data_IF_569687191293
#
_entry.id   IF_569687191293
#
_cell.length_a   1.000
_cell.length_b   1.000
_cell.length_c   1.000
_cell.angle_alpha   90.00
_cell.angle_beta   90.00
_cell.angle_gamma   90.00
#
_symmetry.space_group_name_H-M   'P 1'
#
loop_
_entity.id
_entity.type
_entity.pdbx_description
1 polymer ?
#
# COMPACT_ATOMS: atom_id res chain seq x y z
N UNK A 1 3.62 -10.36 -3.83
CA UNK A 1 4.18 -11.06 -2.24
C UNK A 1 5.66 -10.52 -2.56
N UNK A 2 6.52 -10.22 -1.47
CA UNK A 2 7.94 -10.55 -1.71
C UNK A 2 8.42 -11.97 -1.87
N UNK A 3 8.94 -12.26 -3.53
CA UNK A 3 8.89 -13.61 -4.01
C UNK A 3 8.37 -14.48 -4.80
N UNK A 4 7.20 -13.56 -5.03
CA UNK A 4 6.35 -14.28 -5.92
C UNK A 4 6.69 -13.97 -7.09
N UNK A 5 5.96 -14.18 -8.16
CA UNK A 5 6.55 -14.23 -9.50
C UNK A 5 4.97 -13.35 -10.26
N UNK A 6 5.72 -12.44 -10.95
CA UNK A 6 4.39 -11.46 -11.52
C UNK A 6 4.35 -11.43 -13.18
N UNK A 7 2.84 -11.43 -13.41
CA UNK A 7 2.80 -11.97 -14.67
C UNK A 7 3.10 -10.78 -15.65
N UNK A 8 3.54 -11.36 -16.73
CA UNK A 8 4.51 -10.51 -17.89
C UNK A 8 3.78 -9.23 -18.37
N UNK A 9 2.30 -9.22 -18.16
CA UNK A 9 1.51 -8.13 -18.69
C UNK A 9 1.86 -6.59 -17.05
N UNK A 10 1.76 -7.28 -15.91
CA UNK A 10 2.06 -6.48 -15.05
C UNK A 10 3.42 -5.54 -14.61
N UNK A 11 4.72 -6.01 -15.71
CA UNK A 11 6.09 -5.92 -15.31
C UNK A 11 6.24 -4.31 -15.42
N UNK A 12 4.89 -4.08 -15.87
CA UNK A 12 5.91 -2.75 -16.36
C UNK A 12 5.55 -1.45 -14.75
N UNK A 13 4.73 -2.06 -14.07
CA UNK A 13 4.28 -1.18 -13.00
C UNK A 13 5.05 -1.07 -11.53
N UNK A 14 5.81 -1.60 -11.61
CA UNK A 14 7.04 -2.45 -10.67
C UNK A 14 7.13 -3.53 -10.12
N UNK A 15 8.02 -3.93 -9.57
CA UNK A 15 8.30 -5.40 -8.41
C UNK A 15 7.06 -5.63 -7.76
N UNK A 16 6.92 -7.00 -7.87
CA UNK A 16 5.80 -7.67 -7.83
C UNK A 16 5.61 -7.54 -5.70
N UNK A 17 6.79 -6.96 -5.31
CA UNK A 17 6.80 -6.44 -3.64
C UNK A 17 6.13 -5.05 -3.89
N UNK A 18 5.99 -4.18 -4.88
CA UNK A 18 5.86 -2.69 -4.83
C UNK A 18 4.09 -2.58 -4.20
N UNK A 19 3.98 -2.39 -2.63
CA UNK A 19 2.51 -2.05 -2.81
C UNK A 19 2.35 -0.99 -2.77
N UNK A 20 2.39 0.33 -2.56
CA UNK A 20 1.47 1.56 -2.72
C UNK A 20 2.56 2.22 -3.67
N UNK A 21 2.20 3.44 -3.75
CA UNK A 21 2.62 4.53 -4.60
C UNK A 21 2.56 6.06 -3.79
N UNK A 22 2.62 6.88 -3.30
CA UNK A 22 1.95 8.08 -2.53
C UNK A 22 1.93 9.48 -3.64
N UNK A 23 1.04 9.29 -4.85
CA UNK A 23 1.61 10.44 -5.45
C UNK A 23 0.89 12.08 -5.20
N UNK A 24 0.81 12.38 -3.75
CA UNK A 24 0.69 13.66 -3.13
C UNK A 24 1.27 14.60 -3.07
N UNK A 25 2.34 14.18 -3.33
CA UNK A 25 3.63 15.49 -3.18
C UNK A 25 4.10 15.67 -4.34
N UNK A 26 4.27 16.95 -4.89
CA UNK A 26 4.40 17.97 -6.01
C UNK A 26 6.25 18.77 -5.60
N UNK A 27 6.14 18.20 -4.94
CA UNK A 27 7.91 18.82 -4.73
C UNK A 27 8.91 17.76 -4.13
N UNK A 28 9.79 17.28 -3.94
CA UNK A 28 10.68 16.51 -3.90
C UNK A 28 10.51 16.38 -1.94
N UNK A 29 10.84 15.11 -1.79
CA UNK A 29 10.52 14.39 0.02
C UNK A 29 11.63 14.48 0.44
N UNK A 30 12.12 15.42 1.57
CA UNK A 30 12.74 15.48 2.65
C UNK A 30 12.94 14.42 3.57
N UNK A 31 12.16 14.16 4.02
CA UNK A 31 11.61 13.14 5.05
C UNK A 31 10.38 12.77 5.18
N UNK A 32 10.63 11.10 6.00
CA UNK A 32 9.00 10.65 6.25
C UNK A 32 9.39 9.90 7.82
N UNK A 33 7.98 9.96 8.08
CA UNK A 33 8.32 9.04 9.37
C UNK A 33 6.83 8.31 9.68
N UNK A 34 7.50 6.82 10.57
CA UNK A 34 5.69 6.43 10.71
C UNK A 34 5.25 6.55 11.52
N UNK A 35 3.68 6.63 11.95
CA UNK A 35 2.83 6.76 13.32
C UNK A 35 3.54 5.47 13.84
N UNK A 36 3.79 5.68 15.62
CA UNK A 36 4.29 4.52 16.24
C UNK A 36 2.92 3.94 16.85
N UNK A 37 2.08 4.66 16.45
CA UNK A 37 0.55 4.16 17.40
C UNK A 37 -0.30 3.81 16.36
N UNK A 38 -0.84 4.06 15.40
CA UNK A 38 -1.41 3.87 13.99
C UNK A 38 -0.37 3.46 13.32
N UNK A 39 -1.03 1.76 12.41
CA UNK A 39 -0.33 1.11 11.35
C UNK A 39 -0.82 2.31 10.30
N UNK A 40 0.12 1.71 9.51
CA UNK A 40 -0.35 2.47 7.98
C UNK A 40 -0.19 4.20 7.63
N UNK A 41 -0.30 4.76 8.84
CA UNK A 41 -0.01 6.23 8.94
C UNK A 41 1.37 6.24 9.15
N UNK A 42 1.31 7.23 7.86
CA UNK A 42 2.89 8.03 7.53
C UNK A 42 2.74 10.01 7.46
N UNK A 43 3.74 10.30 7.80
CA UNK A 43 3.92 11.34 7.94
C UNK A 43 4.88 11.90 6.57
N UNK A 44 5.12 12.44 6.09
CA UNK A 44 5.97 13.39 4.89
C UNK A 44 5.85 14.71 4.83
N UNK A 45 7.15 14.93 5.22
CA UNK A 45 7.34 16.35 4.50
C UNK A 45 8.23 16.69 2.61
N UNK A 46 7.91 17.47 2.20
CA UNK A 46 8.37 18.43 1.04
C UNK A 46 8.97 19.10 1.23
N UNK A 47 9.70 19.31 0.31
CA UNK A 47 10.86 21.07 -0.12
C UNK A 47 9.88 22.08 -0.55
N UNK A 48 8.53 21.98 -0.97
CA UNK A 48 7.74 22.94 -1.44
C UNK A 48 6.65 23.57 -0.04
N UNK A 49 7.56 23.29 1.00
CA UNK A 49 6.31 23.51 2.35
C UNK A 49 5.49 22.58 2.50
N UNK A 50 5.16 21.03 2.03
CA UNK A 50 4.06 21.00 2.30
C UNK A 50 4.41 19.74 3.38
N UNK A 51 3.40 19.21 4.63
CA UNK A 51 3.71 18.38 5.04
C UNK A 51 2.19 17.38 5.01
N UNK A 52 2.39 16.41 4.92
CA UNK A 52 0.65 15.48 4.71
C UNK A 52 1.14 14.38 5.17
N UNK A 53 0.08 14.41 6.03
CA UNK A 53 -0.43 12.79 6.92
C UNK A 53 -1.65 12.02 6.54
N UNK A 54 -0.97 10.78 6.01
CA UNK A 54 -1.80 10.20 4.91
C UNK A 54 -1.82 8.33 5.33
N UNK A 55 -2.91 7.93 5.04
CA UNK A 55 -2.71 6.59 5.76
C UNK A 55 -3.00 5.23 3.99
N UNK A 56 -2.76 4.41 4.24
CA UNK A 56 -3.24 3.76 3.00
C UNK A 56 -4.41 3.00 3.45
N UNK A 57 -4.88 2.79 2.80
CA UNK A 57 -6.52 1.70 2.80
C UNK A 57 -6.37 0.73 2.77
N UNK A 58 -7.47 0.20 3.66
CA UNK A 58 -7.28 -1.02 4.23
C UNK A 58 -7.40 -2.04 2.83
N UNK A 59 -8.40 -1.59 2.16
CA UNK A 59 -8.75 -2.96 0.93
C UNK A 59 -6.31 -2.83 0.30
N UNK A 60 -5.86 -1.84 0.15
CA UNK A 60 -4.61 -2.25 -0.04
C UNK A 60 -3.63 -3.02 0.08
N UNK A 61 -3.82 -3.57 1.29
CA UNK A 61 -2.75 -3.91 2.24
C UNK A 61 -3.20 -5.41 3.22
N UNK A 62 -4.84 -5.52 3.08
CA UNK A 62 -5.64 -6.83 3.79
C UNK A 62 -5.63 -7.47 2.69
N UNK A 63 -5.17 -9.18 2.72
CA UNK A 63 -5.29 -10.15 2.27
C UNK A 63 -6.76 -10.64 2.55
N UNK A 64 -7.48 -10.41 1.85
CA UNK A 64 -9.23 -11.21 1.74
C UNK A 64 -9.22 -12.40 1.31
N UNK A 65 -8.65 -13.14 2.33
CA UNK A 65 -7.81 -14.80 2.62
C UNK A 65 -8.84 -15.26 3.41
N UNK A 66 -9.85 -15.05 3.72
CA UNK A 66 -10.81 -14.98 5.12
C UNK A 66 -12.07 -15.23 4.94
N UNK A 67 -13.18 -15.15 4.33
CA UNK A 67 -14.21 -15.88 4.62
C UNK A 67 -14.67 -16.76 3.00
N UNK A 68 -13.80 -17.97 2.79
CA UNK A 68 -15.07 -19.06 1.79
C UNK A 68 -15.09 -20.41 2.88
N UNK A 69 -15.46 -20.42 4.48
CA UNK A 69 -15.44 -21.23 5.15
C UNK A 69 -17.04 -21.89 5.66
N UNK A 70 -17.97 -21.45 4.13
CA UNK A 70 -18.93 -21.88 3.98
C UNK A 70 -19.64 -22.24 2.86
N UNK A 71 -18.81 -23.43 2.26
CA UNK A 71 -19.33 -24.36 1.52
C UNK A 71 -20.84 -24.97 2.01
N UNK A 72 -21.85 -24.30 1.47
CA UNK A 72 -23.08 -25.18 1.17
C UNK A 72 -23.19 -26.23 0.85
N UNK A 73 -23.81 -27.33 0.90
CA UNK A 73 -23.53 -28.26 -0.13
C UNK A 73 -25.09 -28.13 -0.96
N UNK A 74 -24.63 -28.38 -2.44
CA UNK A 74 -25.73 -27.73 -3.51
C UNK A 74 -26.74 -29.01 -3.25
N UNK A 75 -27.71 -28.88 -3.66
CA UNK A 75 -29.02 -30.23 -3.43
C UNK A 75 -28.71 -30.66 -5.11
#
# INVERSE_FOLDING_TARGET
RIGEEQADEDAGDGPPELLFVHGGHTAKISELSWNPSEKWVVASVAEDNVLQIWEVAESIYSDDNGSNSNAQPLP
#
